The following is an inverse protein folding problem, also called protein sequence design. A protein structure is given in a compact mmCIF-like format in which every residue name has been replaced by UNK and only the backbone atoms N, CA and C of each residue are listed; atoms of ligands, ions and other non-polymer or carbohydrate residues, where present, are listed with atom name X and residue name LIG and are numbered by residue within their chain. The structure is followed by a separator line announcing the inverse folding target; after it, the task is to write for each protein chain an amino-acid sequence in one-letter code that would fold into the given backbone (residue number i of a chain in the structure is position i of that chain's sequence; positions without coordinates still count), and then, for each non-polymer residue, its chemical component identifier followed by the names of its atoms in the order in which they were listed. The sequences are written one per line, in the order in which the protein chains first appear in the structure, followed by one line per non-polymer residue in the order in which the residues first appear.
data_IF_827469441369
#
_entry.id   IF_827469441369
#
_cell.length_a   1.000
_cell.length_b   1.000
_cell.length_c   1.000
_cell.angle_alpha   90.00
_cell.angle_beta   90.00
_cell.angle_gamma   90.00
#
_symmetry.space_group_name_H-M   'P 1'
#
loop_
_entity.id
_entity.type
_entity.pdbx_description
1 polymer ?
#
# COMPACT_ATOMS: atom_id res chain seq x y z
N UNK A 1 43.60 -33.32 0.94
CA UNK A 1 44.55 -31.72 1.81
C UNK A 1 44.75 -31.52 0.65
N UNK A 2 43.89 -29.92 0.86
CA UNK A 2 44.53 -28.64 -0.45
C UNK A 2 44.16 -27.31 0.61
N UNK A 3 44.67 -26.62 1.61
CA UNK A 3 45.17 -25.57 2.08
C UNK A 3 44.89 -24.37 1.36
N UNK A 4 44.02 -23.73 1.10
CA UNK A 4 44.55 -22.15 1.27
C UNK A 4 44.06 -21.10 1.83
N UNK A 5 45.06 -20.04 1.90
CA UNK A 5 45.18 -19.17 3.49
C UNK A 5 43.78 -18.48 3.49
N UNK A 6 43.75 -17.81 4.82
CA UNK A 6 43.37 -16.76 5.32
C UNK A 6 43.81 -15.49 4.45
N UNK A 7 43.79 -14.34 4.36
CA UNK A 7 43.74 -13.11 4.57
C UNK A 7 42.72 -11.51 5.00
N UNK A 8 43.02 -12.29 6.02
CA UNK A 8 42.28 -10.79 6.77
C UNK A 8 42.74 -9.28 6.88
N UNK A 9 42.49 -8.00 6.15
CA UNK A 9 42.99 -6.95 6.43
C UNK A 9 42.43 -5.99 5.77
N UNK A 10 41.76 -5.61 6.89
CA UNK A 10 41.79 -4.21 7.37
C UNK A 10 40.73 -3.42 7.48
N UNK A 11 39.78 -2.90 8.04
CA UNK A 11 38.82 -1.44 7.72
C UNK A 11 39.54 -0.53 7.77
N UNK A 12 39.60 0.67 7.50
CA UNK A 12 39.40 1.77 8.32
C UNK A 12 37.83 2.56 7.91
N UNK A 13 37.31 3.10 8.79
CA UNK A 13 36.30 3.55 8.43
C UNK A 13 35.99 4.93 7.26
N UNK A 14 35.37 5.21 7.22
CA UNK A 14 34.38 6.71 6.96
C UNK A 14 33.60 7.29 6.05
N UNK A 15 32.26 7.76 6.73
CA UNK A 15 31.91 8.56 6.03
C UNK A 15 31.08 8.04 4.59
N UNK A 16 29.76 8.03 4.73
CA UNK A 16 28.59 8.04 3.30
C UNK A 16 27.75 8.02 3.11
N UNK A 17 26.90 8.44 3.97
CA UNK A 17 25.29 8.67 3.15
C UNK A 17 24.48 7.02 3.86
N UNK A 18 24.09 7.38 5.27
CA UNK A 18 22.92 6.68 5.33
C UNK A 18 21.69 8.32 5.12
N UNK A 19 21.69 7.78 3.65
CA UNK A 19 20.13 8.73 3.89
C UNK A 19 19.11 7.15 3.47
N UNK A 20 18.79 7.06 4.55
CA UNK A 20 17.24 6.99 4.75
C UNK A 20 16.58 7.38 4.03
N UNK A 21 16.20 6.87 2.63
CA UNK A 21 15.33 7.40 1.71
C UNK A 21 14.11 6.81 2.35
N UNK A 22 13.99 8.19 3.24
CA UNK A 22 12.41 8.19 3.36
C UNK A 22 12.27 8.42 2.00
N UNK A 23 10.71 7.02 1.70
CA UNK A 23 10.19 7.07 0.78
C UNK A 23 8.82 8.56 0.79
N UNK A 24 9.86 9.57 0.31
CA UNK A 24 9.22 10.36 0.23
C UNK A 24 7.80 10.33 -0.52
N UNK A 25 6.84 10.17 0.23
CA UNK A 25 5.21 10.18 -0.14
C UNK A 25 5.19 11.32 -1.55
N UNK A 26 4.84 10.90 -2.85
CA UNK A 26 4.24 11.96 -3.59
C UNK A 26 2.88 12.52 -3.49
N UNK A 27 3.14 13.13 -2.36
CA UNK A 27 1.70 13.60 -2.57
C UNK A 27 1.45 14.99 -3.29
N UNK A 28 0.30 14.88 -4.60
CA UNK A 28 -0.07 15.46 -5.22
C UNK A 28 -0.32 16.81 -5.09
N UNK A 29 -0.28 17.46 -4.23
CA UNK A 29 0.38 18.90 -3.38
C UNK A 29 1.28 19.55 -3.94
N UNK A 30 2.47 18.51 -3.90
CA UNK A 30 3.80 18.83 -4.19
C UNK A 30 3.48 19.12 -5.66
N UNK A 31 2.93 18.52 -6.81
CA UNK A 31 3.32 18.16 -8.03
C UNK A 31 2.39 19.72 -8.75
N UNK A 32 1.16 20.40 -7.76
CA UNK A 32 0.55 21.79 -7.69
C UNK A 32 1.66 22.28 -7.50
N UNK A 33 2.56 22.61 -6.85
CA UNK A 33 3.53 23.51 -6.63
C UNK A 33 4.51 23.75 -7.83
N UNK A 34 4.71 22.51 -7.73
CA UNK A 34 6.20 22.07 -9.27
C UNK A 34 5.39 23.24 -10.44
N UNK A 35 4.69 22.65 -10.69
CA UNK A 35 3.78 23.19 -11.85
C UNK A 35 2.84 24.36 -11.87
N UNK A 36 2.74 25.21 -11.15
CA UNK A 36 1.75 26.27 -10.85
C UNK A 36 2.08 27.40 -11.88
N UNK A 37 2.29 27.44 -12.98
CA UNK A 37 2.92 28.14 -14.21
C UNK A 37 2.54 27.39 -15.28
N UNK A 38 2.64 26.40 -14.91
CA UNK A 38 2.56 25.64 -16.73
C UNK A 38 2.18 24.77 -17.29
N UNK A 39 0.89 23.84 -16.60
CA UNK A 39 0.72 22.70 -16.72
C UNK A 39 -0.93 23.11 -16.86
N UNK A 40 -1.52 23.52 -18.72
CA UNK A 40 -2.81 23.42 -18.70
C UNK A 40 -3.54 21.97 -17.88
N UNK A 41 -4.46 21.97 -18.13
CA UNK A 41 -5.46 20.66 -17.09
C UNK A 41 -4.59 19.95 -16.36
N UNK A 42 -3.56 20.57 -15.66
CA UNK A 42 -3.32 19.63 -14.22
C UNK A 42 -4.02 19.91 -12.99
N UNK A 43 -4.33 20.96 -12.66
CA UNK A 43 -5.07 21.37 -11.61
C UNK A 43 -6.32 20.04 -11.93
N UNK A 44 -6.88 20.01 -12.52
CA UNK A 44 -7.81 19.12 -12.97
C UNK A 44 -8.02 17.62 -11.99
N UNK A 45 -6.79 17.52 -13.38
CA UNK A 45 -6.18 16.45 -13.13
C UNK A 45 -5.66 15.55 -12.09
N UNK A 46 -4.87 16.82 -11.36
CA UNK A 46 -4.70 16.42 -9.28
C UNK A 46 -6.11 16.50 -8.13
N UNK A 47 -7.03 17.05 -8.98
CA UNK A 47 -8.46 16.94 -8.45
C UNK A 47 -8.99 15.79 -8.08
N UNK A 48 -9.06 15.08 -9.04
CA UNK A 48 -9.22 14.06 -9.63
C UNK A 48 -8.57 12.82 -9.09
N UNK A 49 -7.51 12.83 -9.00
CA UNK A 49 -6.39 11.77 -8.26
C UNK A 49 -6.77 11.96 -6.61
N UNK A 50 -7.04 12.98 -6.28
CA UNK A 50 -7.57 13.49 -4.94
C UNK A 50 -8.66 12.76 -4.32
N UNK A 51 -9.95 13.15 -5.61
CA UNK A 51 -10.86 12.63 -5.23
C UNK A 51 -11.06 10.89 -5.35
N UNK A 52 -10.34 10.47 -6.29
CA UNK A 52 -10.61 8.66 -6.70
C UNK A 52 -9.84 8.11 -5.44
N UNK A 53 -8.67 8.93 -4.77
CA UNK A 53 -7.52 8.72 -3.45
C UNK A 53 -8.78 8.37 -2.28
N UNK A 54 -9.66 9.20 -1.82
CA UNK A 54 -10.28 9.35 -0.47
C UNK A 54 -11.89 8.04 -0.76
N UNK A 55 -12.07 8.14 -2.03
CA UNK A 55 -12.96 7.19 -2.42
C UNK A 55 -12.45 5.88 -2.74
N UNK A 56 -10.96 5.59 -2.95
CA UNK A 56 -10.53 4.40 -2.76
C UNK A 56 -10.45 4.36 -1.41
N UNK A 57 -9.94 4.69 -0.39
CA UNK A 57 -9.92 4.47 1.22
C UNK A 57 -11.37 3.84 1.51
N UNK A 58 -12.29 4.55 1.31
CA UNK A 58 -13.80 4.69 1.59
C UNK A 58 -14.19 3.46 1.03
N UNK A 59 -13.88 2.87 0.05
CA UNK A 59 -14.10 1.59 -0.43
C UNK A 59 -13.55 0.60 -0.06
N UNK A 60 -12.11 0.91 0.26
CA UNK A 60 -11.65 -0.17 1.09
C UNK A 60 -12.09 -0.67 2.54
N UNK A 61 -12.72 -0.07 3.39
CA UNK A 61 -13.09 0.35 4.31
C UNK A 61 -14.63 -0.48 4.15
N UNK A 62 -15.33 -0.32 3.42
CA UNK A 62 -16.62 -0.69 3.23
C UNK A 62 -16.23 -2.45 2.89
N UNK A 63 -15.70 -2.66 1.93
CA UNK A 63 -15.54 -4.43 1.45
C UNK A 63 -15.22 -4.81 2.68
N UNK A 64 -13.81 -4.36 3.71
CA UNK A 64 -13.44 -5.13 4.89
C UNK A 64 -15.15 -5.49 5.85
N UNK A 65 -15.68 -4.17 6.38
CA UNK A 65 -17.06 -4.31 6.32
C UNK A 65 -17.98 -5.47 6.17
N UNK A 66 -17.71 -5.72 4.61
CA UNK A 66 -19.10 -5.78 3.87
C UNK A 66 -18.98 -7.49 3.90
N UNK A 67 -17.04 -8.06 4.29
CA UNK A 67 -16.39 -9.35 4.20
C UNK A 67 -16.71 -10.05 5.26
N UNK A 68 -16.37 -9.22 6.48
CA UNK A 68 -16.98 -9.53 7.52
C UNK A 68 -18.25 -9.84 8.18
N UNK A 69 -19.06 -9.28 7.98
CA UNK A 69 -20.53 -9.00 7.58
C UNK A 69 -20.92 -10.52 7.23
N UNK A 70 -20.52 -10.89 5.95
CA UNK A 70 -20.98 -11.69 4.63
C UNK A 70 -20.04 -13.41 5.50
N UNK A 71 -19.02 -13.03 6.60
CA UNK A 71 -18.16 -14.46 6.54
C UNK A 71 -19.26 -14.97 8.17
N UNK A 72 -19.78 -13.47 8.50
CA UNK A 72 -20.85 -13.88 10.11
C UNK A 72 -21.35 -14.51 9.75
N UNK A 73 -22.89 -13.92 8.52
CA UNK A 73 -23.77 -14.86 8.05
C UNK A 73 -23.81 -16.36 8.01
N UNK A 74 -22.07 -16.32 7.13
CA UNK A 74 -21.93 -18.01 6.41
C UNK A 74 -21.55 -18.90 7.76
N UNK A 75 -20.94 -18.30 8.37
CA UNK A 75 -20.98 -19.16 10.21
C UNK A 75 -22.19 -19.27 11.21
N UNK A 76 -23.09 -18.61 10.76
CA UNK A 76 -24.42 -18.78 11.18
C UNK A 76 -25.40 -19.73 10.95
N UNK A 77 -24.93 -20.24 9.07
CA UNK A 77 -25.84 -21.05 8.32
C UNK A 77 -25.20 -22.45 8.71
N UNK A 78 -24.50 -22.72 9.75
CA UNK A 78 -24.20 -24.01 10.05
C UNK A 78 -23.92 -24.98 8.46
N UNK A 79 -23.68 -24.53 7.70
CA UNK A 79 -22.87 -25.26 6.54
C UNK A 79 -21.44 -24.87 6.14
N UNK A 80 -20.62 -26.26 6.51
CA UNK A 80 -19.37 -26.10 6.78
C UNK A 80 -18.74 -25.83 5.28
N UNK A 81 -18.98 -25.92 3.87
CA UNK A 81 -18.60 -25.27 2.45
C UNK A 81 -19.02 -24.00 2.66
N UNK A 82 -20.13 -23.75 3.17
CA UNK A 82 -20.24 -22.50 3.10
C UNK A 82 -19.16 -21.24 3.77
N UNK A 83 -19.29 -21.86 4.86
CA UNK A 83 -17.89 -21.20 5.69
C UNK A 83 -17.06 -20.82 5.44
N UNK A 84 -16.54 -22.10 4.89
CA UNK A 84 -14.71 -22.36 4.13
C UNK A 84 -14.90 -21.39 3.25
N UNK A 85 -15.91 -21.42 2.08
CA UNK A 85 -15.67 -20.11 1.37
C UNK A 85 -16.13 -19.23 1.54
N UNK A 86 -16.47 -18.27 2.42
CA UNK A 86 -16.69 -16.86 2.95
C UNK A 86 -15.43 -16.90 3.73
N UNK A 87 -14.82 -17.37 4.16
CA UNK A 87 -13.68 -17.11 4.87
C UNK A 87 -12.57 -17.06 4.08
N UNK A 88 -12.29 -18.20 2.71
CA UNK A 88 -11.51 -17.63 1.90
C UNK A 88 -11.89 -16.26 1.17
N UNK A 89 -13.07 -15.68 0.80
CA UNK A 89 -13.60 -14.78 0.56
C UNK A 89 -13.37 -13.28 0.93
N UNK A 90 -13.33 -13.51 2.80
CA UNK A 90 -13.34 -12.45 3.50
C UNK A 90 -11.52 -12.39 3.87
N UNK A 91 -10.76 -13.03 3.59
CA UNK A 91 -9.44 -13.01 3.37
C UNK A 91 -8.92 -12.12 2.45
N UNK A 92 -9.39 -12.56 0.98
CA UNK A 92 -9.03 -11.75 0.09
C UNK A 92 -9.39 -10.43 -0.22
N UNK A 93 -10.72 -10.20 0.23
CA UNK A 93 -11.11 -8.58 0.51
C UNK A 93 -10.31 -7.89 1.24
N UNK A 94 -9.95 -8.56 2.32
CA UNK A 94 -8.98 -7.71 3.65
C UNK A 94 -7.90 -7.85 3.17
N UNK A 95 -7.00 -8.72 1.91
CA UNK A 95 -6.20 -7.82 1.53
C UNK A 95 -6.02 -7.01 0.21
N UNK A 96 -7.27 -7.39 -0.38
CA UNK A 96 -7.56 -6.47 -1.76
C UNK A 96 -7.57 -4.91 -1.10
N UNK A 97 -8.23 -4.94 0.22
CA UNK A 97 -8.35 -3.40 0.70
C UNK A 97 -7.18 -2.52 1.53
N UNK A 98 -6.51 -2.99 1.66
CA UNK A 98 -4.85 -3.28 2.19
C UNK A 98 -4.22 -3.04 1.44
N UNK A 99 -4.49 -3.34 0.23
CA UNK A 99 -3.51 -2.73 -0.71
C UNK A 99 -3.93 -1.75 -1.29
N UNK A 100 -5.37 -1.50 -1.20
CA UNK A 100 -6.19 -0.17 -2.01
C UNK A 100 -5.66 0.86 -0.99
N UNK A 101 -5.34 0.50 0.55
CA UNK A 101 -5.12 1.93 1.66
C UNK A 101 -3.48 2.25 1.43
N UNK A 102 -2.92 1.21 1.47
CA UNK A 102 -1.54 1.48 1.19
C UNK A 102 -1.43 2.25 -0.07
N UNK A 103 -1.78 2.22 -1.23
CA UNK A 103 -1.79 2.68 -2.59
C UNK A 103 -2.35 4.29 -2.41
N UNK A 104 -3.98 4.35 -1.24
CA UNK A 104 -4.26 5.56 -1.11
C UNK A 104 -3.14 6.91 -0.27
N UNK A 105 -2.57 5.96 0.24
CA UNK A 105 -1.40 6.54 1.26
C UNK A 105 -0.14 7.32 0.27
N UNK A 106 0.32 6.50 -0.37
CA UNK A 106 1.22 6.80 -0.82
C UNK A 106 0.87 8.27 -1.93
N UNK A 107 -0.14 8.13 -2.44
CA UNK A 107 -0.30 9.31 -3.26
C UNK A 107 -1.20 10.59 -2.62
N UNK A 108 -1.45 10.26 -1.59
CA UNK A 108 -1.88 11.37 -0.41
C UNK A 108 -1.24 12.48 -0.51
#
# INVERSE_FOLDING_TARGET
MFRRRSAAVLHPADCGNRDGEDRRSSSTSKLRDIFKNGASNLDEALDDFEITTKLTQKNAAIQRRGADRFYHWARNGGNAAIDDIAGRIRDLLHLHADQQTILAEEVA
#
